data_IF_031422084563
#
_entry.id   IF_031422084563
#
_cell.length_a   1.000
_cell.length_b   1.000
_cell.length_c   1.000
_cell.angle_alpha   90.00
_cell.angle_beta   90.00
_cell.angle_gamma   90.00
#
_symmetry.space_group_name_H-M   'P 1'
#
loop_
_entity.id
_entity.type
_entity.pdbx_description
1 polymer ?
#
# COMPACT_ATOMS: atom_id res chain seq x y z
N UNK A 1 18.40 40.46 -20.57
CA UNK A 1 17.75 39.11 -20.51
C UNK A 1 18.02 37.63 -19.98
N UNK A 2 18.87 37.27 -20.87
CA UNK A 2 19.24 35.50 -20.63
C UNK A 2 19.84 35.28 -19.28
N UNK A 3 20.30 36.42 -18.49
CA UNK A 3 21.23 36.17 -17.10
C UNK A 3 20.36 36.04 -15.67
N UNK A 4 18.95 37.01 -16.16
CA UNK A 4 17.76 37.09 -15.35
C UNK A 4 16.98 35.63 -15.33
N UNK A 5 16.94 35.26 -16.40
CA UNK A 5 16.35 33.75 -16.28
C UNK A 5 16.75 32.51 -16.37
N UNK A 6 18.22 32.86 -15.88
CA UNK A 6 18.80 31.89 -15.38
C UNK A 6 18.71 31.73 -13.76
N UNK A 7 18.60 33.47 -13.30
CA UNK A 7 18.81 33.57 -11.64
C UNK A 7 17.67 32.98 -11.76
N UNK A 8 16.15 33.18 -12.62
CA UNK A 8 15.16 32.42 -12.07
C UNK A 8 14.85 31.13 -11.87
N UNK A 9 15.50 30.49 -12.64
CA UNK A 9 15.40 29.24 -13.00
C UNK A 9 16.14 28.38 -11.55
N UNK A 10 17.44 29.23 -11.23
CA UNK A 10 18.01 28.68 -10.57
C UNK A 10 17.34 28.62 -8.85
N UNK A 11 16.33 30.05 -8.64
CA UNK A 11 15.81 29.92 -7.40
C UNK A 11 14.45 28.96 -7.43
N UNK A 12 14.17 28.67 -8.64
CA UNK A 12 13.38 27.69 -9.15
C UNK A 12 13.17 26.25 -8.62
N UNK A 13 14.83 25.74 -8.52
CA UNK A 13 15.29 25.01 -8.56
C UNK A 13 15.50 24.39 -6.80
N UNK A 14 15.79 25.57 -6.19
CA UNK A 14 16.27 25.22 -4.68
C UNK A 14 15.30 25.46 -3.74
N UNK A 15 13.50 25.79 -4.19
CA UNK A 15 12.35 25.36 -4.08
C UNK A 15 11.64 24.51 -3.85
N UNK A 16 12.21 23.38 -5.20
CA UNK A 16 11.19 22.30 -4.96
C UNK A 16 11.72 21.07 -4.41
N UNK A 17 13.05 21.11 -3.59
CA UNK A 17 13.23 20.51 -2.56
C UNK A 17 12.49 20.64 -0.87
N UNK A 18 11.39 21.41 -1.16
CA UNK A 18 10.64 21.12 0.36
C UNK A 18 9.60 20.07 0.83
N UNK A 19 10.78 19.34 1.98
CA UNK A 19 10.34 17.75 2.35
C UNK A 19 8.99 18.40 3.08
N UNK A 20 7.73 18.54 2.96
CA UNK A 20 6.25 18.96 3.79
C UNK A 20 6.37 17.76 4.60
N UNK A 21 6.40 17.95 6.23
CA UNK A 21 6.42 17.32 7.32
C UNK A 21 4.41 16.94 7.02
N UNK A 22 4.05 15.63 5.95
CA UNK A 22 2.70 15.64 6.83
C UNK A 22 2.27 14.99 8.07
N UNK A 23 1.51 15.77 8.20
CA UNK A 23 1.45 15.85 9.73
C UNK A 23 0.12 14.59 10.24
N UNK A 24 -0.03 14.08 11.67
CA UNK A 24 -1.06 12.75 11.18
C UNK A 24 -2.80 13.65 11.11
N UNK A 25 -3.34 12.70 10.56
CA UNK A 25 -4.32 12.57 10.10
C UNK A 25 -5.73 12.79 11.32
N UNK A 26 -6.90 13.36 11.38
CA UNK A 26 -7.79 13.53 12.66
C UNK A 26 -7.76 12.07 12.97
N UNK A 27 -8.39 10.96 12.09
CA UNK A 27 -8.35 9.57 12.54
C UNK A 27 -7.00 8.66 11.94
N UNK A 28 -5.87 8.87 12.81
CA UNK A 28 -4.65 7.89 12.73
C UNK A 28 -5.26 6.31 13.38
N UNK A 29 -4.97 6.05 12.13
CA UNK A 29 -5.38 4.34 12.46
C UNK A 29 -3.54 3.89 12.97
N UNK A 30 -4.25 2.56 13.65
CA UNK A 30 -2.64 1.71 14.42
C UNK A 30 -2.34 1.14 13.36
N UNK A 31 -0.97 0.92 13.62
CA UNK A 31 -0.19 0.36 12.10
C UNK A 31 -0.53 -1.34 12.14
N UNK A 32 -0.89 -1.73 13.27
CA UNK A 32 -1.96 -3.07 13.10
C UNK A 32 -2.83 -3.21 12.35
N UNK A 33 -3.95 -2.60 12.63
CA UNK A 33 -5.08 -2.07 11.51
C UNK A 33 -4.83 -2.05 10.02
N UNK A 34 -3.58 -1.06 9.95
CA UNK A 34 -2.90 -0.93 8.25
C UNK A 34 -2.78 -2.83 8.05
N UNK A 35 -1.49 -3.02 8.71
CA UNK A 35 -1.03 -4.31 8.37
C UNK A 35 -2.38 -5.29 8.22
N UNK A 36 -3.57 -5.19 8.62
CA UNK A 36 -4.89 -6.24 8.44
C UNK A 36 -5.20 -5.71 7.47
N UNK A 37 -5.50 -4.77 7.27
CA UNK A 37 -6.19 -3.89 5.98
C UNK A 37 -5.05 -4.70 4.76
N UNK A 38 -4.07 -4.54 4.61
CA UNK A 38 -3.57 -4.78 3.44
C UNK A 38 -2.69 -6.35 3.44
N UNK A 39 -3.15 -6.58 4.37
CA UNK A 39 -3.46 -8.12 4.34
C UNK A 39 -4.52 -8.48 3.47
N UNK A 40 -5.75 -8.43 3.83
CA UNK A 40 -7.08 -8.64 3.52
C UNK A 40 -7.46 -8.22 2.22
N UNK A 41 -6.91 -6.92 1.66
CA UNK A 41 -6.47 -6.65 0.61
C UNK A 41 -5.82 -7.43 -0.35
N UNK A 42 -4.36 -7.92 -0.02
CA UNK A 42 -3.97 -8.93 -0.93
C UNK A 42 -4.46 -9.94 -0.99
N UNK A 43 -5.25 -10.62 0.35
CA UNK A 43 -5.88 -11.58 -0.09
C UNK A 43 -7.47 -11.60 -1.37
N UNK A 44 -7.85 -10.58 -0.91
CA UNK A 44 -9.00 -9.81 -2.13
C UNK A 44 -8.38 -10.01 -3.28
N UNK A 45 -7.18 -9.74 -3.63
CA UNK A 45 -6.68 -9.55 -5.05
C UNK A 45 -5.60 -11.31 -5.16
N UNK A 46 -5.53 -11.59 -4.72
CA UNK A 46 -5.35 -13.25 -5.08
C UNK A 46 -6.33 -13.95 -5.24
N UNK A 47 -7.57 -13.64 -4.25
CA UNK A 47 -8.96 -14.59 -5.41
C UNK A 47 -9.43 -14.02 -6.30
N UNK A 48 -9.25 -12.79 -6.54
CA UNK A 48 -9.43 -12.56 -8.09
C UNK A 48 -8.75 -12.74 -8.94
N UNK A 49 -7.30 -13.09 -8.76
CA UNK A 49 -6.45 -13.07 -10.06
C UNK A 49 -6.71 -14.39 -10.35
N UNK A 50 -7.02 -15.59 -9.42
CA UNK A 50 -7.70 -17.31 -9.28
C UNK A 50 -8.74 -17.31 -9.78
N UNK A 51 -9.96 -16.88 -9.87
CA UNK A 51 -11.14 -17.01 -10.59
C UNK A 51 -11.32 -16.76 -12.32
N UNK A 52 -10.24 -17.01 -12.76
CA UNK A 52 -10.24 -16.85 -14.05
C UNK A 52 -11.68 -17.85 -14.63
N UNK A 53 -12.22 -17.34 -15.39
CA UNK A 53 -13.44 -18.03 -15.86
C UNK A 53 -15.15 -18.11 -14.92
N UNK A 54 -15.16 -17.65 -13.99
CA UNK A 54 -15.65 -17.20 -13.34
C UNK A 54 -16.62 -16.10 -12.87
N UNK A 55 -17.32 -15.61 -13.47
CA UNK A 55 -17.71 -13.96 -12.95
C UNK A 55 -18.58 -14.13 -12.06
N UNK A 56 -17.27 -14.09 -10.87
CA UNK A 56 -17.76 -13.51 -9.27
C UNK A 56 -17.52 -11.76 -9.57
N UNK A 57 -18.76 -11.27 -8.47
CA UNK A 57 -18.98 -9.72 -7.81
C UNK A 57 -17.52 -9.37 -7.22
N UNK A 58 -16.43 -9.16 -7.78
CA UNK A 58 -16.03 -9.12 -6.28
C UNK A 58 -15.65 -7.64 -5.73
N UNK A 59 -15.66 -7.19 -4.60
CA UNK A 59 -16.37 -5.39 -4.15
C UNK A 59 -14.89 -4.91 -4.41
N UNK A 60 -14.92 -3.38 -4.79
CA UNK A 60 -13.63 -2.40 -5.03
C UNK A 60 -12.76 -2.47 -3.36
N UNK A 61 -11.76 -2.57 -3.50
CA UNK A 61 -10.99 -2.49 -2.29
C UNK A 61 -10.93 -1.18 -1.25
N UNK A 62 -12.00 -0.21 -1.70
CA UNK A 62 -12.65 0.75 -0.89
C UNK A 62 -14.14 0.60 -0.24
N UNK A 63 -14.73 -0.38 -0.86
CA UNK A 63 -15.88 -1.08 -0.35
C UNK A 63 -15.63 -1.91 0.51
N UNK A 64 -15.06 -3.07 0.44
CA UNK A 64 -14.16 -3.96 1.21
C UNK A 64 -13.80 -3.79 2.49
N UNK A 65 -12.69 -2.25 2.20
CA UNK A 65 -12.28 -1.47 3.62
C UNK A 65 -13.43 -1.15 4.25
N UNK A 66 -14.26 0.07 3.68
CA UNK A 66 -15.70 0.37 4.16
C UNK A 66 -16.30 -0.56 4.90
N UNK A 67 -16.90 -1.82 4.52
CA UNK A 67 -17.66 -3.16 4.94
C UNK A 67 -17.00 -3.65 6.78
N UNK A 68 -15.96 -4.01 6.19
CA UNK A 68 -15.29 -4.81 6.80
C UNK A 68 -14.21 -4.20 8.15
N UNK A 69 -14.08 -2.69 7.75
CA UNK A 69 -12.84 -1.98 8.89
C UNK A 69 -13.94 -0.82 9.26
N UNK A 70 -14.53 -0.60 8.86
CA UNK A 70 -15.46 0.87 9.10
C UNK A 70 -14.87 2.16 8.65
N UNK A 71 -13.80 1.72 7.95
CA UNK A 71 -13.03 2.92 7.43
C UNK A 71 -13.36 3.21 5.93
N UNK A 72 -13.99 4.87 5.63
CA UNK A 72 -13.31 5.47 4.66
C UNK A 72 -12.33 5.39 3.69
N UNK A 73 -12.49 5.89 2.33
CA UNK A 73 -11.36 6.08 1.36
C UNK A 73 -10.20 6.72 1.63
N UNK A 74 -11.33 8.28 2.42
CA UNK A 74 -9.98 9.21 2.44
C UNK A 74 -9.20 9.06 3.97
N UNK A 75 -9.53 8.28 4.70
CA UNK A 75 -9.01 8.01 6.22
C UNK A 75 -7.89 7.04 5.41
N UNK A 76 -8.20 5.83 4.71
CA UNK A 76 -7.17 5.14 4.81
C UNK A 76 -5.70 5.93 3.53
N UNK A 77 -6.74 6.79 2.69
CA UNK A 77 -5.52 7.34 1.58
C UNK A 77 -4.60 8.16 2.68
N UNK A 78 -5.45 9.11 3.65
CA UNK A 78 -4.73 10.11 4.87
C UNK A 78 -3.36 9.18 6.10
N UNK A 79 -4.04 7.86 6.00
CA UNK A 79 -3.57 7.02 6.91
C UNK A 79 -2.31 6.61 5.78
N UNK A 80 -2.01 6.06 4.67
CA UNK A 80 -1.40 5.74 4.05
C UNK A 80 -0.45 6.54 3.57
N UNK A 81 -0.66 8.01 3.45
CA UNK A 81 -0.11 8.85 2.69
C UNK A 81 0.92 9.17 4.44
N UNK A 82 0.51 9.76 5.55
CA UNK A 82 0.99 9.98 6.69
C UNK A 82 2.63 8.94 7.20
N UNK A 83 2.08 7.49 6.72
CA UNK A 83 2.97 6.11 7.12
C UNK A 83 3.85 6.52 5.91
N UNK A 84 3.64 6.53 4.48
CA UNK A 84 4.41 6.63 4.12
C UNK A 84 5.65 8.16 4.34
N UNK A 85 5.42 8.99 4.86
CA UNK A 85 6.98 9.67 5.02
C UNK A 85 7.97 9.37 4.85
N UNK A 86 8.13 8.31 6.04
CA UNK A 86 8.82 7.28 6.80
C UNK A 86 9.36 5.80 6.41
N UNK A 87 9.99 5.78 4.91
CA UNK A 87 9.78 5.00 3.82
C UNK A 87 10.35 3.38 5.31
N UNK A 88 11.15 3.44 5.81
CA UNK A 88 11.44 2.40 6.63
C UNK A 88 10.34 1.91 7.46
N UNK A 89 9.70 2.85 8.09
CA UNK A 89 8.32 1.92 8.68
C UNK A 89 7.27 1.38 7.96
N UNK A 90 6.97 2.15 7.04
CA UNK A 90 6.59 2.11 5.95
C UNK A 90 6.52 0.18 5.43
N UNK A 91 8.11 0.66 4.86
CA UNK A 91 8.45 -1.15 4.74
C UNK A 91 8.24 -1.79 6.06
N UNK A 92 8.24 -1.91 6.85
CA UNK A 92 7.84 -2.79 8.15
C UNK A 92 6.34 -3.50 7.76
N UNK A 93 5.74 -2.28 7.78
CA UNK A 93 4.03 -2.83 7.58
C UNK A 93 3.79 -4.39 6.56
N UNK A 94 4.60 -3.77 5.25
CA UNK A 94 4.59 -4.73 3.99
C UNK A 94 5.33 -6.16 4.51
N UNK A 95 6.48 -5.96 5.04
CA UNK A 95 7.32 -6.74 5.89
C UNK A 95 6.61 -8.03 6.98
N UNK A 96 6.01 -7.55 7.57
CA UNK A 96 4.80 -8.15 8.40
C UNK A 96 3.56 -8.45 7.55
N UNK A 97 2.60 -7.87 6.49
CA UNK A 97 2.37 -8.59 5.86
C UNK A 97 2.39 -9.93 5.27
N UNK A 98 3.39 -9.46 4.91
CA UNK A 98 4.69 -10.80 4.03
C UNK A 98 4.49 -11.96 4.71
N UNK A 99 5.56 -11.83 6.25
CA UNK A 99 5.50 -12.75 7.03
C UNK A 99 4.39 -13.38 7.38
N UNK A 100 3.00 -13.04 7.68
CA UNK A 100 1.76 -13.52 7.83
C UNK A 100 1.07 -14.51 6.59
N UNK A 101 1.56 -13.82 5.55
CA UNK A 101 1.11 -14.64 4.06
C UNK A 101 2.05 -16.17 3.85
N UNK A 102 3.41 -15.89 4.24
CA UNK A 102 4.18 -16.44 3.80
C UNK A 102 3.68 -17.75 5.00
N UNK A 103 3.39 -17.40 6.37
CA UNK A 103 3.13 -18.16 7.42
C UNK A 103 2.31 -19.31 7.19
N UNK A 104 0.95 -18.34 7.09
CA UNK A 104 -0.48 -18.95 6.57
C UNK A 104 -0.07 -20.05 5.04
N UNK A 105 0.71 -19.65 4.31
CA UNK A 105 1.18 -20.77 3.08
C UNK A 105 2.05 -21.63 3.76
N UNK A 106 2.69 -21.75 4.35
CA UNK A 106 3.38 -22.62 5.13
C UNK A 106 2.63 -23.85 5.88
N UNK A 107 1.59 -23.51 6.47
CA UNK A 107 0.62 -24.13 7.56
C UNK A 107 -0.22 -24.72 6.12
N UNK A 108 -0.16 -24.17 5.54
CA UNK A 108 -1.15 -24.94 4.25
C UNK A 108 -1.14 -26.03 3.24
N UNK A 109 0.70 -25.59 3.29
CA UNK A 109 1.47 -26.48 2.25
C UNK A 109 2.65 -27.35 3.12
N UNK A 110 2.05 -28.05 4.85
CA UNK A 110 2.96 -29.21 5.40
C UNK A 110 4.51 -28.33 5.78
N UNK A 111 4.63 -27.16 5.87
CA UNK A 111 5.70 -26.23 6.04
C UNK A 111 6.43 -26.07 5.12
N UNK A 112 6.16 -25.94 3.71
CA UNK A 112 6.68 -24.93 2.47
C UNK A 112 6.16 -23.85 1.82
N UNK A 113 6.82 -23.04 1.46
CA UNK A 113 6.64 -21.43 0.35
C UNK A 113 6.62 -22.62 -0.61
N UNK A 114 5.36 -22.46 -1.67
CA UNK A 114 5.64 -22.72 -3.26
C UNK A 114 6.87 -21.26 -3.75
N UNK A 115 7.21 -21.62 -4.61
CA UNK A 115 7.80 -20.51 -5.39
C UNK A 115 7.08 -19.80 -6.02
N UNK A 116 7.16 -18.55 -5.89
CA UNK A 116 6.86 -17.60 -6.81
C UNK A 116 6.38 -17.39 -8.17
N UNK A 117 4.69 -17.05 -8.14
CA UNK A 117 4.16 -17.44 -9.54
C UNK A 117 4.61 -16.26 -10.30
N UNK A 118 6.17 -16.75 -11.12
CA UNK A 118 6.34 -15.83 -12.22
C UNK A 118 5.59 -15.54 -13.29
N UNK A 119 4.10 -16.10 -13.20
CA UNK A 119 3.27 -15.37 -14.94
C UNK A 119 2.39 -14.38 -14.26
N UNK A 120 2.18 -14.01 -13.20
CA UNK A 120 1.89 -12.80 -12.41
C UNK A 120 3.07 -11.94 -12.03
N UNK A 121 3.08 -11.35 -13.11
CA UNK A 121 4.49 -10.36 -13.43
C UNK A 121 3.94 -8.88 -12.20
N UNK A 122 5.10 -8.44 -12.33
CA UNK A 122 5.34 -7.30 -10.65
C UNK A 122 5.05 -6.26 -12.30
N UNK A 123 3.71 -5.27 -11.96
CA UNK A 123 3.40 -4.36 -11.97
C UNK A 123 3.72 -3.92 -13.52
N UNK A 124 3.12 -4.28 -14.66
CA UNK A 124 2.76 -3.31 -15.83
C UNK A 124 2.29 -2.55 -15.63
#
# INVERSE_FOLDING_TARGET
MKKIILILLAIITITACKKEVIKPPKNLLEKEVLVNIIYDLSLLEAAKTQSMGVQYSYPKASEFIKSKYKIDSITFADNIQYYSQDAKEFKKIYITVKERLDNKTKELNGGKIPPPDTSQGILK
#
